data_IF_201625157095
#
_entry.id   IF_201625157095
#
_cell.length_a   1.000
_cell.length_b   1.000
_cell.length_c   1.000
_cell.angle_alpha   90.00
_cell.angle_beta   90.00
_cell.angle_gamma   90.00
#
_symmetry.space_group_name_H-M   'P 1'
#
loop_
_entity.id
_entity.type
_entity.pdbx_description
1 polymer ?
#
# COMPACT_ATOMS: atom_id res chain seq x y z
N UNK A 1 -22.40 22.49 -3.56
CA UNK A 1 -22.59 21.62 -2.55
C UNK A 1 -21.20 20.87 -2.26
N UNK A 2 -20.97 20.51 -1.38
CA UNK A 2 -19.39 19.68 -1.04
C UNK A 2 -19.98 18.14 -0.36
N UNK A 3 -21.40 17.64 -0.43
CA UNK A 3 -21.56 16.26 -0.54
C UNK A 3 -20.92 15.51 -0.91
N UNK A 4 -20.03 14.45 -0.49
CA UNK A 4 -19.16 13.37 -0.64
C UNK A 4 -17.95 13.83 -0.97
N UNK A 5 -17.44 14.63 -0.47
CA UNK A 5 -16.13 15.68 -0.32
C UNK A 5 -15.74 15.57 0.79
N UNK A 6 -14.09 15.55 0.81
CA UNK A 6 -13.43 16.07 2.61
C UNK A 6 -14.19 17.17 3.00
N UNK A 7 -14.62 18.53 2.25
CA UNK A 7 -15.14 19.27 2.37
C UNK A 7 -16.62 19.88 3.19
N UNK A 8 -17.20 18.74 3.00
CA UNK A 8 -18.75 18.49 3.25
C UNK A 8 -18.54 18.26 4.92
N UNK A 9 -19.47 19.76 4.93
CA UNK A 9 -19.70 20.27 6.95
C UNK A 9 -18.23 20.78 7.26
N UNK A 10 -17.29 21.28 6.44
CA UNK A 10 -15.81 21.84 6.93
C UNK A 10 -16.27 23.41 7.68
N UNK A 11 -16.04 23.69 8.85
CA UNK A 11 -16.29 25.01 9.13
C UNK A 11 -15.04 26.27 9.09
N UNK A 12 -13.80 25.23 8.53
CA UNK A 12 -12.32 26.11 8.38
C UNK A 12 -12.56 26.56 7.11
N UNK A 13 -11.75 27.35 7.34
CA UNK A 13 -11.55 27.99 5.65
C UNK A 13 -10.64 26.49 5.01
N UNK A 14 -10.62 26.69 3.33
CA UNK A 14 -10.18 24.88 3.05
C UNK A 14 -8.89 25.22 2.66
N UNK A 15 -8.50 27.01 2.25
CA UNK A 15 -6.44 26.86 2.11
C UNK A 15 -6.13 26.22 3.45
N UNK A 16 -6.58 26.52 4.70
CA UNK A 16 -5.46 26.58 6.03
C UNK A 16 -5.96 24.87 6.07
N UNK A 17 -6.79 24.04 5.70
CA UNK A 17 -7.43 22.41 5.60
C UNK A 17 -6.02 22.02 4.48
N UNK A 18 -6.30 21.80 3.41
CA UNK A 18 -5.53 21.90 2.47
C UNK A 18 -3.90 21.87 3.06
N UNK A 19 -3.93 23.09 3.59
CA UNK A 19 -2.33 23.45 3.84
C UNK A 19 -1.83 21.95 5.03
N UNK A 20 -3.02 21.84 5.98
CA UNK A 20 -2.30 21.32 7.29
C UNK A 20 -2.66 19.71 6.23
N UNK A 21 -3.06 19.24 5.76
CA UNK A 21 -3.02 17.88 4.89
C UNK A 21 -2.04 17.69 4.24
N UNK A 22 -1.39 18.48 3.27
CA UNK A 22 0.19 18.47 2.62
C UNK A 22 1.23 18.34 3.76
N UNK A 23 0.87 19.45 4.67
CA UNK A 23 2.25 19.19 5.25
C UNK A 23 2.01 17.94 6.36
N UNK A 24 0.93 17.35 6.71
CA UNK A 24 0.74 15.97 7.34
C UNK A 24 1.12 14.63 5.85
N UNK A 25 0.79 14.90 4.87
CA UNK A 25 1.22 13.80 4.13
C UNK A 25 2.72 14.01 3.85
N UNK A 26 3.37 15.30 3.80
CA UNK A 26 4.83 15.68 3.71
C UNK A 26 5.58 15.54 5.12
N UNK A 27 5.12 14.41 6.07
CA UNK A 27 6.12 13.73 6.78
C UNK A 27 6.15 14.72 8.38
N UNK A 28 5.05 15.99 8.31
CA UNK A 28 5.20 16.54 9.53
C UNK A 28 4.10 15.90 10.71
N UNK A 29 4.55 15.94 11.90
CA UNK A 29 3.88 15.70 13.06
C UNK A 29 2.17 16.90 13.07
N UNK A 30 0.93 16.05 13.64
CA UNK A 30 0.18 16.50 14.29
C UNK A 30 0.18 17.90 15.59
N UNK A 31 1.42 18.06 16.05
CA UNK A 31 1.57 19.02 16.79
C UNK A 31 2.17 19.96 15.53
N UNK A 32 3.39 19.76 15.36
CA UNK A 32 3.99 20.32 14.25
C UNK A 32 2.99 20.92 13.57
N UNK A 33 2.23 20.22 12.17
CA UNK A 33 1.13 21.12 11.59
C UNK A 33 0.58 21.89 11.88
N UNK A 34 -0.70 21.80 13.55
CA UNK A 34 -1.21 22.87 14.09
C UNK A 34 -0.07 24.38 14.85
N UNK A 35 1.21 23.77 14.49
CA UNK A 35 2.04 25.35 14.77
C UNK A 35 2.05 25.67 13.69
N UNK A 36 1.88 24.85 12.12
CA UNK A 36 2.62 25.41 11.29
C UNK A 36 1.07 26.58 10.85
N UNK A 37 0.04 26.03 10.88
CA UNK A 37 -1.41 26.32 10.15
C UNK A 37 -1.76 27.08 11.40
N UNK A 38 -1.33 27.47 12.59
CA UNK A 38 -1.74 27.79 13.92
C UNK A 38 -3.44 27.27 14.29
N UNK A 39 -3.77 26.08 14.46
CA UNK A 39 -4.70 25.28 14.85
C UNK A 39 -4.34 24.26 15.96
N UNK A 40 -5.49 24.31 16.13
CA UNK A 40 -5.53 23.56 17.33
C UNK A 40 -4.97 21.40 17.24
N UNK A 41 -4.15 21.09 18.04
CA UNK A 41 -4.19 19.53 17.67
C UNK A 41 -5.16 18.49 17.43
N UNK A 42 -6.41 19.01 17.96
CA UNK A 42 -7.64 17.60 17.46
C UNK A 42 -7.98 18.70 16.27
N UNK A 43 -7.99 19.93 16.12
CA UNK A 43 -8.68 20.01 14.64
C UNK A 43 -7.94 19.26 13.42
N UNK A 44 -6.52 19.27 13.75
CA UNK A 44 -5.58 18.86 12.73
C UNK A 44 -5.60 16.60 12.67
N UNK A 45 -6.87 16.82 13.81
CA UNK A 45 -6.78 15.07 14.30
C UNK A 45 -8.12 14.76 13.71
N UNK A 46 -9.20 16.04 13.58
CA UNK A 46 -10.79 15.65 13.37
C UNK A 46 -10.61 15.93 11.16
N UNK A 47 -9.42 16.45 11.00
CA UNK A 47 -9.28 17.16 9.69
C UNK A 47 -8.33 15.92 8.72
N UNK A 48 -7.54 15.20 9.92
CA UNK A 48 -7.11 13.91 8.98
C UNK A 48 -8.18 12.68 9.05
N UNK A 49 -8.49 12.55 9.81
CA UNK A 49 -9.54 11.87 9.77
C UNK A 49 -10.63 11.66 8.71
N UNK A 50 -11.58 13.13 8.44
CA UNK A 50 -12.04 13.59 6.95
C UNK A 50 -11.33 13.57 6.06
N UNK A 51 -10.41 13.96 5.82
CA UNK A 51 -9.46 13.47 4.59
C UNK A 51 -9.14 11.60 4.59
N UNK A 52 -8.80 11.29 5.37
CA UNK A 52 -7.76 9.80 5.05
C UNK A 52 -9.57 8.55 4.89
N UNK A 53 -10.50 9.18 5.63
CA UNK A 53 -12.12 8.59 4.97
C UNK A 53 -12.38 8.86 4.08
N UNK A 54 -12.01 9.82 3.12
CA UNK A 54 -12.32 10.35 1.80
C UNK A 54 -10.80 9.49 0.90
N UNK A 55 -9.97 10.22 1.24
CA UNK A 55 -8.56 9.30 0.31
C UNK A 55 -9.05 8.17 -0.05
N UNK A 56 -9.11 7.33 0.99
CA UNK A 56 -9.90 5.83 1.27
C UNK A 56 -10.74 5.37 -0.16
N UNK A 57 -11.46 6.00 -0.03
CA UNK A 57 -13.08 5.75 -0.60
C UNK A 57 -12.86 6.45 -2.09
N UNK A 58 -12.03 7.46 -2.56
CA UNK A 58 -11.25 7.90 -3.98
C UNK A 58 -10.63 6.94 -4.11
N UNK A 59 -9.19 6.28 -3.32
CA UNK A 59 -8.38 4.87 -3.94
C UNK A 59 -9.49 3.61 -4.17
N UNK A 60 -10.46 3.48 -3.28
CA UNK A 60 -10.97 1.98 -3.69
C UNK A 60 -11.97 2.25 -4.56
N UNK A 61 -12.28 3.37 -5.17
CA UNK A 61 -13.26 3.79 -6.16
C UNK A 61 -12.45 3.71 -7.47
N UNK A 62 -10.99 3.93 -7.71
CA UNK A 62 -10.25 4.50 -8.72
C UNK A 62 -9.52 3.00 -9.33
N UNK A 63 -9.32 2.33 -7.59
CA UNK A 63 -8.47 1.34 -7.94
C UNK A 63 -9.25 -0.32 -8.45
N UNK A 64 -9.57 -0.46 -9.63
CA UNK A 64 -10.79 -1.37 -10.18
C UNK A 64 -9.64 -1.94 -11.58
N UNK A 65 -9.84 -3.19 -11.69
CA UNK A 65 -9.92 -3.97 -13.09
C UNK A 65 -8.51 -3.72 -13.52
N UNK A 66 -7.30 -3.19 -13.07
CA UNK A 66 -6.05 -3.06 -13.44
C UNK A 66 -5.44 -4.24 -13.47
N UNK A 67 -4.70 -3.63 -14.99
CA UNK A 67 -3.84 -4.65 -15.30
C UNK A 67 -2.43 -4.78 -15.29
N UNK A 68 -2.13 -5.48 -13.90
CA UNK A 68 -1.00 -5.75 -13.48
C UNK A 68 -0.27 -6.87 -13.97
N UNK A 69 1.22 -6.47 -14.42
CA UNK A 69 2.23 -7.29 -14.66
C UNK A 69 2.89 -7.97 -13.89
N UNK A 70 3.30 -7.20 -13.15
CA UNK A 70 4.00 -7.34 -11.62
C UNK A 70 3.28 -6.97 -10.60
N UNK A 71 3.91 -7.35 -9.30
CA UNK A 71 3.86 -7.41 -8.14
C UNK A 71 4.85 -7.53 -7.26
N UNK A 72 5.19 -6.78 -6.12
CA UNK A 72 6.36 -7.05 -5.45
C UNK A 72 5.40 -6.86 -3.81
N UNK A 73 5.92 -7.71 -3.37
CA UNK A 73 5.40 -8.07 -1.97
C UNK A 73 6.35 -7.41 -0.70
N UNK A 74 6.14 -6.81 0.45
CA UNK A 74 7.03 -6.51 1.19
C UNK A 74 6.67 -6.26 2.59
N UNK A 75 7.16 -5.63 4.13
CA UNK A 75 6.44 -5.73 4.96
C UNK A 75 7.30 -4.31 5.72
N UNK A 76 6.50 -3.19 6.24
CA UNK A 76 6.88 -2.27 6.74
C UNK A 76 6.71 -2.06 8.32
N UNK A 77 7.66 -2.26 8.74
CA UNK A 77 7.61 -2.42 10.59
C UNK A 77 7.66 -0.86 11.04
N UNK A 78 6.29 -0.58 11.79
CA UNK A 78 6.22 0.30 12.73
C UNK A 78 5.73 -0.31 14.34
N UNK A 79 5.42 0.60 14.87
CA UNK A 79 4.23 -0.04 16.25
C UNK A 79 4.07 0.96 16.70
N UNK A 80 2.96 0.78 17.18
CA UNK A 80 1.81 1.38 18.08
C UNK A 80 2.36 1.90 19.77
N UNK A 81 1.62 3.09 20.36
CA UNK A 81 2.17 3.11 21.60
C UNK A 81 3.27 3.12 22.36
N UNK A 82 3.97 1.23 22.05
CA UNK A 82 4.73 1.03 22.75
C UNK A 82 5.55 -0.40 21.60
N UNK A 83 6.82 -0.37 21.59
CA UNK A 83 7.47 -1.40 21.03
C UNK A 83 7.29 -2.79 21.48
N UNK A 84 6.92 -3.84 21.15
CA UNK A 84 6.90 -5.09 21.39
C UNK A 84 7.54 -5.72 22.25
N UNK A 85 8.77 -5.01 22.04
CA UNK A 85 9.99 -5.75 23.57
C UNK A 85 9.84 -5.18 24.96
N UNK A 86 8.73 -3.91 24.66
CA UNK A 86 8.86 -2.87 26.18
C UNK A 86 7.27 -2.97 26.21
N UNK A 87 5.90 -4.25 26.34
CA UNK A 87 5.24 -4.05 26.36
C UNK A 87 5.09 -5.00 27.79
N UNK A 88 4.09 -4.92 28.70
CA UNK A 88 3.95 -5.45 29.97
C UNK A 88 3.42 -6.51 29.53
N UNK A 89 3.61 -7.77 29.99
CA UNK A 89 2.79 -9.30 29.97
C UNK A 89 1.56 -9.09 29.93
N UNK A 90 0.73 -8.58 30.55
CA UNK A 90 -1.03 -8.37 30.08
C UNK A 90 -1.22 -7.92 29.13
N UNK A 91 -0.20 -7.51 27.91
CA UNK A 91 -0.51 -6.19 26.72
C UNK A 91 -0.06 -7.23 25.90
N UNK A 92 0.90 -8.41 25.93
CA UNK A 92 1.78 -9.31 24.43
C UNK A 92 0.95 -9.53 24.01
N UNK A 93 -0.43 -9.83 24.15
CA UNK A 93 -1.24 -10.03 23.09
C UNK A 93 -1.88 -9.47 22.69
N UNK A 94 -2.09 -8.20 23.05
CA UNK A 94 -2.63 -7.20 22.73
C UNK A 94 -2.47 -6.78 20.95
N UNK A 95 -3.60 -6.90 20.18
CA UNK A 95 -3.68 -6.94 18.94
C UNK A 95 -3.25 -5.32 18.32
N UNK A 96 -3.62 -4.39 19.08
CA UNK A 96 -3.73 -2.94 18.88
C UNK A 96 -2.33 -1.97 19.10
N UNK A 97 -1.41 -2.91 20.51
CA UNK A 97 -0.62 -2.17 20.80
C UNK A 97 0.71 -3.10 20.20
N UNK A 98 1.95 -2.60 20.34
CA UNK A 98 3.48 -3.27 20.08
C UNK A 98 3.65 -3.19 18.63
N UNK A 99 4.23 -3.70 18.14
CA UNK A 99 4.64 -3.80 16.57
C UNK A 99 3.87 -3.66 15.84
N UNK A 100 3.69 -3.56 14.56
CA UNK A 100 2.66 -3.23 13.59
C UNK A 100 3.06 -3.20 12.38
N UNK A 101 2.66 -3.94 11.69
CA UNK A 101 3.28 -3.84 10.03
C UNK A 101 2.20 -3.22 9.20
N UNK A 102 3.32 -2.51 8.60
CA UNK A 102 2.44 -2.52 7.18
C UNK A 102 3.04 -3.51 5.61
N UNK A 103 1.55 -4.67 5.85
CA UNK A 103 2.25 -5.12 4.76
C UNK A 103 1.57 -4.64 3.36
N UNK A 104 2.43 -4.38 2.27
CA UNK A 104 2.45 -3.58 1.04
C UNK A 104 2.57 -4.77 -0.35
N UNK A 105 1.58 -4.58 -1.61
CA UNK A 105 1.64 -4.82 -2.52
C UNK A 105 1.63 -3.70 -3.31
N UNK A 106 3.00 -3.71 -4.35
CA UNK A 106 3.65 -2.93 -5.29
C UNK A 106 3.52 -3.07 -6.60
N UNK A 107 2.88 -1.99 -7.73
CA UNK A 107 3.47 -2.53 -8.73
C UNK A 107 4.62 -1.65 -9.41
N UNK A 108 5.88 -2.09 -9.51
CA UNK A 108 6.65 -1.34 -9.95
C UNK A 108 7.07 -0.36 -10.87
N UNK A 109 6.02 -1.53 -12.20
CA UNK A 109 5.43 -0.57 -13.51
C UNK A 109 5.40 1.01 -13.29
N UNK A 110 4.46 1.28 -12.42
CA UNK A 110 3.76 2.35 -12.37
C UNK A 110 3.69 2.60 -10.82
N UNK A 111 4.96 1.91 -10.01
CA UNK A 111 5.14 2.77 -8.86
C UNK A 111 3.93 2.83 -7.83
N UNK A 112 3.08 2.00 -7.81
CA UNK A 112 1.91 2.48 -7.48
C UNK A 112 1.52 1.78 -6.40
N UNK A 113 1.25 1.54 -5.06
CA UNK A 113 0.78 0.86 -4.08
C UNK A 113 -0.58 0.44 -4.40
N UNK A 114 -0.58 -0.90 -4.55
CA UNK A 114 -2.03 -1.50 -5.14
C UNK A 114 -2.89 -1.94 -4.02
N UNK A 115 -2.33 -2.41 -2.77
CA UNK A 115 -2.95 -2.20 -1.59
C UNK A 115 -2.16 -2.38 -0.29
N UNK A 116 -2.54 -2.22 0.62
CA UNK A 116 -2.13 -2.49 1.63
C UNK A 116 -2.64 -2.64 3.19
N UNK A 117 -2.42 -3.64 4.29
CA UNK A 117 -2.78 -4.10 4.89
C UNK A 117 -1.91 -3.44 6.78
N UNK A 118 -2.74 -3.55 7.60
CA UNK A 118 -1.87 -2.66 8.79
C UNK A 118 -2.22 -3.56 9.67
N UNK A 119 -1.51 -4.49 10.20
CA UNK A 119 -1.87 -5.17 11.28
C UNK A 119 -0.71 -6.47 11.95
N UNK A 120 -0.44 -7.19 12.93
CA UNK A 120 0.60 -8.23 12.91
C UNK A 120 0.83 -8.89 12.30
N UNK A 121 2.28 -9.46 12.55
CA UNK A 121 2.32 -10.13 11.22
C UNK A 121 2.05 -11.85 11.07
N UNK A 122 1.30 -11.95 10.37
CA UNK A 122 0.27 -13.21 10.41
C UNK A 122 -0.28 -13.41 9.52
N UNK A 123 -0.59 -14.83 9.06
CA UNK A 123 -1.27 -15.70 7.91
C UNK A 123 -2.71 -14.67 7.25
N UNK A 124 -3.25 -14.08 8.63
CA UNK A 124 -4.78 -13.04 8.20
C UNK A 124 -4.66 -12.26 7.38
N UNK A 125 -3.35 -12.05 7.68
CA UNK A 125 -3.39 -10.36 7.28
C UNK A 125 -2.07 -10.18 5.51
N UNK A 126 -1.79 -11.50 5.60
CA UNK A 126 -0.81 -11.65 4.16
C UNK A 126 -2.18 -12.12 3.14
N UNK A 127 -3.31 -13.08 3.80
CA UNK A 127 -4.67 -13.28 2.65
C UNK A 127 -5.23 -12.10 2.47
N UNK A 128 -5.57 -11.17 3.25
CA UNK A 128 -6.03 -9.96 3.47
C UNK A 128 -5.55 -8.82 2.60
N UNK A 129 -4.14 -8.86 2.46
CA UNK A 129 -3.43 -8.21 1.29
C UNK A 129 -3.25 -9.03 0.08
N UNK A 130 -3.57 -9.82 -0.31
CA UNK A 130 -3.79 -10.67 -1.79
C UNK A 130 -4.88 -10.71 -2.19
N UNK A 131 -6.08 -10.37 -1.55
CA UNK A 131 -7.58 -10.63 -1.47
C UNK A 131 -7.72 -9.30 -2.01
N UNK A 132 -7.47 -7.99 -1.22
CA UNK A 132 -7.37 -6.73 -1.44
C UNK A 132 -6.56 -6.70 -3.61
N UNK A 133 -5.70 -7.29 -3.38
CA UNK A 133 -4.49 -7.54 -4.77
C UNK A 133 -5.58 -7.78 -5.85
N UNK A 134 -6.30 -8.99 -5.53
CA UNK A 134 -7.27 -9.95 -6.65
C UNK A 134 -8.50 -8.56 -6.80
N UNK A 135 -9.25 -7.94 -5.95
CA UNK A 135 -9.94 -6.68 -5.82
C UNK A 135 -9.91 -5.87 -7.25
N UNK A 136 -8.64 -5.21 -7.18
CA UNK A 136 -7.75 -4.20 -7.37
C UNK A 136 -7.60 -4.32 -9.02
N UNK A 137 -7.43 -5.68 -9.24
CA UNK A 137 -6.72 -6.15 -10.26
C UNK A 137 -7.97 -7.04 -11.61
N UNK A 138 -7.68 -6.84 -12.66
CA UNK A 138 -8.24 -7.62 -13.80
C UNK A 138 -7.98 -9.04 -13.38
N UNK A 139 -8.80 -9.97 -14.86
CA UNK A 139 -8.78 -11.46 -14.24
C UNK A 139 -7.10 -12.12 -14.71
N UNK A 140 -6.54 -10.80 -14.66
CA UNK A 140 -4.72 -11.59 -15.52
C UNK A 140 -4.11 -11.53 -13.72
N UNK A 141 -3.33 -12.69 -13.31
CA UNK A 141 -2.38 -13.12 -12.18
C UNK A 141 -1.15 -12.66 -12.32
N UNK A 142 -0.72 -11.39 -11.49
CA UNK A 142 0.29 -10.65 -11.83
C UNK A 142 1.37 -11.44 -11.39
N UNK A 143 3.03 -11.64 -11.61
CA UNK A 143 3.85 -11.77 -11.71
C UNK A 143 4.50 -11.48 -10.15
N UNK A 144 4.18 -12.35 -8.45
CA UNK A 144 4.82 -11.78 -7.47
C UNK A 144 6.05 -12.45 -7.27
N UNK A 145 6.38 -11.33 -6.67
CA UNK A 145 8.33 -11.41 -6.12
C UNK A 145 8.18 -11.03 -4.76
N UNK A 146 8.84 -11.44 -3.72
CA UNK A 146 8.95 -11.22 -2.69
C UNK A 146 10.06 -11.64 -1.70
N UNK A 147 11.02 -10.49 -0.68
CA UNK A 147 11.57 -11.35 0.50
C UNK A 147 11.21 -13.17 1.08
N UNK A 148 11.72 -13.63 1.37
CA UNK A 148 11.60 -15.10 2.27
C UNK A 148 10.70 -14.96 3.47
N UNK A 149 9.70 -14.77 2.82
CA UNK A 149 8.46 -14.77 3.91
C UNK A 149 7.46 -16.17 3.99
N UNK A 150 7.62 -17.31 4.95
CA UNK A 150 6.62 -17.83 4.31
C UNK A 150 5.13 -17.87 4.10
N UNK A 151 4.41 -16.78 4.84
CA UNK A 151 3.10 -16.21 5.03
C UNK A 151 2.65 -15.61 3.48
N UNK A 152 3.46 -15.34 2.56
CA UNK A 152 3.04 -15.08 1.29
C UNK A 152 3.08 -16.41 0.44
N UNK A 153 3.69 -17.58 0.52
CA UNK A 153 3.63 -19.08 -0.45
C UNK A 153 1.93 -19.34 -0.06
N UNK A 154 1.20 -19.25 1.28
CA UNK A 154 0.23 -19.88 1.59
C UNK A 154 -1.05 -19.12 1.53
N UNK A 155 -0.80 -17.72 0.99
CA UNK A 155 -1.66 -16.34 0.74
C UNK A 155 -1.87 -16.08 -0.53
N UNK A 156 -0.75 -16.64 -1.71
CA UNK A 156 -0.75 -17.17 -3.04
C UNK A 156 -1.97 -17.99 -2.84
N UNK A 157 -1.31 -19.22 -2.12
CA UNK A 157 -2.37 -20.56 -3.26
C UNK A 157 -3.63 -20.38 -2.25
N UNK A 158 -4.06 -19.64 -1.47
CA UNK A 158 -5.37 -19.34 -0.66
C UNK A 158 -6.37 -17.84 -1.59
N UNK A 159 -5.63 -17.28 -2.24
CA UNK A 159 -6.40 -16.67 -3.20
C UNK A 159 -6.51 -17.22 -4.55
N UNK A 160 -5.14 -17.50 -5.26
CA UNK A 160 -5.55 -17.71 -6.99
C UNK A 160 -5.08 -19.01 -7.17
N UNK A 161 -5.18 -20.18 -6.16
CA UNK A 161 -4.68 -21.50 -5.83
C UNK A 161 -6.11 -22.26 -6.41
N UNK A 162 -5.99 -23.57 -6.68
CA UNK A 162 -6.90 -23.91 -6.73
C UNK A 162 -7.15 -25.52 -6.45
N UNK A 163 -8.58 -26.11 -5.86
CA UNK A 163 -8.49 -27.49 -4.81
C UNK A 163 -8.83 -28.36 -5.81
N UNK A 164 -7.49 -29.55 -5.66
CA UNK A 164 -7.24 -30.45 -6.61
C UNK A 164 -7.55 -31.77 -5.17
N UNK A 165 -8.31 -32.95 -5.92
CA UNK A 165 -8.50 -34.02 -5.26
C UNK A 165 -7.32 -34.65 -6.06
N UNK A 166 -5.64 -35.49 -5.16
CA UNK A 166 -5.43 -36.32 -5.86
C UNK A 166 -5.80 -37.76 -6.11
N UNK A 167 -5.78 -38.46 -6.95
CA UNK A 167 -5.80 -39.40 -7.21
C UNK A 167 -5.33 -40.31 -6.09
N UNK A 168 -6.03 -41.75 -6.09
CA UNK A 168 -5.82 -42.68 -5.02
C UNK A 168 -4.31 -43.33 -5.36
N UNK A 169 -3.25 -43.54 -4.73
CA UNK A 169 -2.22 -44.71 -5.51
C UNK A 169 -2.64 -45.95 -4.35
N UNK A 170 -3.22 -46.97 -5.55
CA UNK A 170 -3.96 -47.87 -5.34
C UNK A 170 -4.78 -48.32 -4.70
N UNK A 171 -5.25 -49.75 -4.06
CA UNK A 171 -6.85 -50.24 -4.00
C UNK A 171 -7.19 -50.23 -2.56
N UNK A 172 -6.14 -49.84 -1.89
CA UNK A 172 -6.06 -50.20 -0.45
C UNK A 172 -5.31 -49.08 0.33
N UNK A 173 -6.25 -48.27 1.82
CA UNK A 173 -5.80 -46.96 2.38
C UNK A 173 -6.52 -45.90 2.16
N UNK A 174 -6.88 -44.75 2.96
CA UNK A 174 -7.66 -43.65 2.80
C UNK A 174 -7.61 -43.01 1.76
N UNK A 175 -8.69 -42.13 1.03
CA UNK A 175 -8.58 -41.43 0.20
C UNK A 175 -7.67 -40.30 0.21
N UNK A 176 -6.89 -39.39 -0.09
CA UNK A 176 -5.77 -38.38 0.26
C UNK A 176 -6.97 -37.37 0.21
N UNK A 177 -6.60 -36.33 0.97
CA UNK A 177 -7.70 -34.68 0.77
C UNK A 177 -7.16 -34.02 -0.22
N UNK A 178 -8.28 -33.49 -0.34
CA UNK A 178 -8.07 -32.67 -1.29
C UNK A 178 -6.81 -31.50 -0.63
N UNK A 179 -6.02 -30.95 -1.77
CA UNK A 179 -5.24 -30.11 -1.60
C UNK A 179 -5.22 -28.65 -2.44
N UNK A 180 -4.50 -27.22 -1.91
CA UNK A 180 -4.72 -26.35 -2.72
C UNK A 180 -3.79 -26.47 -3.59
N UNK A 181 -3.37 -26.32 -5.06
CA UNK A 181 -2.43 -26.38 -5.56
C UNK A 181 -2.16 -24.95 -6.54
N UNK A 182 -1.05 -24.56 -6.59
CA UNK A 182 -1.22 -23.36 -7.76
C UNK A 182 -1.61 -23.59 -9.25
N UNK A 183 -2.35 -22.56 -10.08
CA UNK A 183 -2.73 -22.68 -11.17
C UNK A 183 -1.38 -22.40 -11.81
N UNK A 184 -1.19 -22.95 -13.59
CA UNK A 184 -0.26 -22.61 -14.10
C UNK A 184 -0.32 -21.21 -14.59
N UNK A 185 -0.66 -20.02 -14.21
CA UNK A 185 -0.32 -19.02 -14.27
C UNK A 185 -0.30 -18.42 -13.32
N UNK A 186 -0.07 -18.95 -12.11
CA UNK A 186 0.22 -18.24 -10.55
C UNK A 186 1.73 -18.48 -11.13
N UNK A 187 2.59 -17.49 -10.51
CA UNK A 187 3.86 -17.14 -11.09
C UNK A 187 4.42 -16.72 -10.02
N UNK A 188 5.12 -16.83 -9.22
CA UNK A 188 5.84 -16.80 -7.79
C UNK A 188 7.37 -16.86 -7.67
N UNK A 189 8.34 -15.79 -6.91
CA UNK A 189 9.64 -16.06 -6.86
C UNK A 189 10.01 -15.20 -5.84
N UNK A 190 10.71 -15.98 -4.74
CA UNK A 190 11.46 -14.75 -3.72
C UNK A 190 12.76 -14.66 -3.85
N UNK A 191 13.24 -13.28 -2.84
CA UNK A 191 14.91 -13.42 -3.07
C UNK A 191 15.16 -13.30 -1.53
N UNK A 192 16.24 -14.83 -1.28
CA UNK A 192 16.88 -14.91 -0.38
C UNK A 192 18.34 -14.50 -0.74
N UNK A 193 18.30 -13.67 0.93
CA UNK A 193 19.66 -12.89 1.38
C UNK A 193 20.16 -13.37 2.41
N UNK A 194 21.24 -14.21 2.03
CA UNK A 194 22.00 -14.74 2.48
C UNK A 194 22.82 -13.98 3.50
N UNK A 195 22.63 -14.01 5.23
CA UNK A 195 23.54 -13.05 5.35
C UNK A 195 24.37 -13.47 7.22
N UNK A 196 25.55 -13.05 6.90
CA UNK A 196 26.41 -13.12 7.51
C UNK A 196 27.16 -12.01 8.45
N UNK A 197 27.06 -12.21 9.93
CA UNK A 197 27.45 -11.10 10.73
C UNK A 197 26.79 -9.67 10.43
N UNK A 198 25.32 -9.84 10.06
CA UNK A 198 24.56 -8.65 9.96
C UNK A 198 24.48 -8.02 8.47
N UNK A 199 25.70 -8.46 7.71
CA UNK A 199 25.68 -8.07 6.59
C UNK A 199 25.09 -8.82 5.56
N UNK A 200 24.61 -8.42 4.05
CA UNK A 200 24.58 -9.33 2.97
C UNK A 200 25.78 -9.42 2.14
N UNK A 201 25.94 -11.49 2.43
CA UNK A 201 26.82 -12.01 1.62
C UNK A 201 26.60 -12.59 0.24
N UNK A 202 25.50 -12.96 -0.05
CA UNK A 202 24.59 -13.53 -1.05
C UNK A 202 23.52 -13.39 -1.26
N UNK A 203 22.87 -12.81 -2.90
CA UNK A 203 21.57 -12.68 -3.00
C UNK A 203 21.24 -13.98 -3.81
N UNK A 204 20.03 -14.68 -3.47
CA UNK A 204 19.89 -15.61 -4.49
C UNK A 204 18.59 -15.50 -4.91
N UNK A 205 18.08 -16.37 -5.90
CA UNK A 205 16.11 -16.24 -6.14
C UNK A 205 16.02 -17.37 -6.00
N UNK A 206 14.75 -18.15 -5.70
CA UNK A 206 13.90 -19.25 -5.48
C UNK A 206 12.73 -19.27 -6.24
N UNK A 207 12.67 -20.09 -7.63
CA UNK A 207 11.09 -20.03 -7.92
C UNK A 207 10.20 -20.71 -7.34
N UNK A 208 9.35 -20.08 -6.55
CA UNK A 208 7.98 -21.05 -5.88
C UNK A 208 7.00 -21.80 -6.76
N UNK A 209 6.25 -20.90 -7.36
CA UNK A 209 5.07 -21.19 -8.20
C UNK A 209 5.82 -20.35 -9.42
N UNK A 210 5.41 -21.65 -11.10
CA UNK A 210 5.46 -21.38 -12.26
C UNK A 210 6.68 -22.34 -12.38
N UNK A 211 6.90 -21.76 -13.88
CA UNK A 211 8.32 -22.30 -14.83
C UNK A 211 8.77 -21.16 -14.59
N UNK A 212 10.30 -21.32 -14.39
CA UNK A 212 11.62 -20.69 -14.81
C UNK A 212 12.03 -20.12 -15.83
N UNK A 213 11.46 -20.91 -17.12
CA UNK A 213 11.57 -20.40 -18.26
C UNK A 213 10.78 -19.37 -18.62
N UNK A 214 9.28 -19.82 -18.24
CA UNK A 214 8.23 -18.97 -18.33
C UNK A 214 8.39 -17.39 -17.42
N UNK A 215 8.68 -17.24 -16.38
CA UNK A 215 9.62 -15.85 -15.56
C UNK A 215 10.49 -15.35 -16.19
N UNK A 216 11.87 -16.35 -16.73
CA UNK A 216 12.48 -15.71 -18.07
C UNK A 216 12.18 -14.33 -19.14
N UNK A 217 11.08 -15.25 -19.42
CA UNK A 217 10.43 -14.58 -20.96
C UNK A 217 9.47 -13.16 -20.24
N UNK A 218 8.44 -13.58 -19.03
CA UNK A 218 8.18 -12.68 -18.81
C UNK A 218 9.20 -11.23 -18.46
N UNK A 219 10.51 -11.69 -17.60
CA UNK A 219 11.45 -10.95 -17.17
C UNK A 219 11.96 -9.91 -18.08
N UNK A 220 12.47 -10.55 -19.62
CA UNK A 220 13.26 -10.09 -20.42
C UNK A 220 12.45 -9.10 -21.31
N UNK A 221 10.64 -9.32 -21.00
CA UNK A 221 9.34 -8.15 -21.80
C UNK A 221 9.43 -7.11 -20.23
N UNK A 222 10.03 -7.39 -19.33
CA UNK A 222 9.49 -6.33 -18.51
C UNK A 222 10.02 -4.80 -18.42
N UNK A 223 9.54 -3.92 -18.11
CA UNK A 223 9.53 -2.75 -18.54
C UNK A 223 10.81 -1.83 -17.27
N UNK A 224 10.78 -2.66 -16.39
CA UNK A 224 11.51 -1.96 -15.42
C UNK A 224 12.98 -3.20 -14.83
N UNK A 225 12.72 -4.22 -14.54
CA UNK A 225 13.98 -5.28 -14.61
C UNK A 225 13.73 -6.46 -15.19
N UNK A 226 14.87 -6.69 -15.86
CA UNK A 226 14.99 -8.23 -16.15
C UNK A 226 15.34 -9.30 -15.33
N UNK A 227 15.52 -9.33 -13.59
CA UNK A 227 15.81 -10.04 -12.65
C UNK A 227 14.91 -10.20 -11.80
N UNK A 228 14.69 -11.38 -10.87
CA UNK A 228 13.80 -11.40 -9.99
C UNK A 228 14.60 -10.23 -8.89
N UNK A 229 13.84 -9.41 -8.06
CA UNK A 229 14.29 -8.50 -7.50
C UNK A 229 12.74 -8.16 -6.27
N UNK A 230 13.18 -7.40 -4.97
CA UNK A 230 12.26 -6.55 -4.77
C UNK A 230 12.81 -5.12 -4.64
N UNK A 231 13.68 -4.69 -5.17
CA UNK A 231 14.24 -3.48 -4.92
C UNK A 231 13.40 -2.31 -5.12
N UNK A 232 12.24 -2.53 -5.76
CA UNK A 232 11.14 -1.30 -6.04
C UNK A 232 10.24 -1.07 -4.86
N UNK A 233 9.97 -1.94 -4.31
CA UNK A 233 9.00 -2.18 -3.39
C UNK A 233 9.64 -1.64 -1.94
N UNK A 234 10.99 -2.22 -1.84
CA UNK A 234 11.92 -1.44 -0.63
C UNK A 234 12.43 0.14 -1.07
N UNK A 235 12.98 0.49 -1.99
CA UNK A 235 12.88 1.75 -2.18
C UNK A 235 12.13 2.73 -1.80
N UNK A 236 10.58 2.16 -2.34
CA UNK A 236 9.07 2.60 -2.01
C UNK A 236 8.78 2.93 -0.72
N UNK A 237 9.02 2.11 0.16
CA UNK A 237 9.45 2.05 1.91
C UNK A 237 9.70 3.00 2.61
N UNK A 238 11.25 2.96 1.67
CA UNK A 238 12.21 4.62 2.33
C UNK A 238 11.31 5.98 1.82
N UNK A 239 10.39 5.73 1.05
CA UNK A 239 10.03 7.35 0.88
C UNK A 239 9.40 7.27 1.49
N UNK A 240 8.31 6.00 1.65
CA UNK A 240 6.80 6.29 3.00
C UNK A 240 7.29 6.18 4.22
N UNK A 241 8.60 6.31 4.50
CA UNK A 241 9.15 6.70 6.11
C UNK A 241 9.57 7.80 6.18
N UNK A 242 9.77 8.38 4.97
CA UNK A 242 10.63 9.54 4.97
C UNK A 242 8.92 10.72 4.59
N UNK A 243 7.86 10.35 4.13
CA UNK A 243 6.97 11.09 4.18
C UNK A 243 6.04 10.97 5.13
N UNK A 244 6.28 9.80 6.13
CA UNK A 244 5.08 9.47 6.90
C UNK A 244 5.99 9.40 8.34
N UNK A 245 5.72 10.20 8.99
CA UNK A 245 5.79 10.26 11.04
C UNK A 245 5.89 9.56 11.62
N UNK A 246 4.96 8.89 11.37
CA UNK A 246 4.57 7.31 11.84
C UNK A 246 5.20 6.19 11.83
N UNK A 247 5.73 6.14 10.82
CA UNK A 247 6.72 5.02 9.97
C UNK A 247 8.36 5.72 10.45
N UNK A 248 8.85 6.55 11.08
CA UNK A 248 9.79 6.90 10.95
C UNK A 248 10.68 5.83 12.61
N UNK A 249 11.51 4.94 12.26
CA UNK A 249 12.03 4.24 13.04
C UNK A 249 12.36 4.53 14.66
N UNK A 250 13.00 5.79 14.42
CA UNK A 250 13.15 6.63 15.84
C UNK A 250 12.11 8.13 15.80
N UNK A 251 11.40 7.82 16.98
CA UNK A 251 10.50 9.35 16.62
C UNK A 251 9.53 9.02 18.27
N UNK A 252 9.18 10.25 17.93
CA UNK A 252 8.15 10.61 19.71
C UNK A 252 6.86 10.68 18.39
N UNK A 253 7.16 10.64 17.18
CA UNK A 253 5.65 10.89 16.29
C UNK A 253 4.71 9.70 15.90
N UNK A 254 5.17 8.67 16.84
CA UNK A 254 4.46 7.09 16.77
C UNK A 254 2.84 6.95 17.00
N UNK A 255 2.41 6.04 16.46
CA UNK A 255 0.43 6.26 16.42
C UNK A 255 0.55 5.54 18.19
N UNK A 256 -0.68 5.88 18.57
CA UNK A 256 -0.65 5.90 19.90
C UNK A 256 -2.35 4.57 19.74
N UNK A 257 -3.12 4.85 18.74
CA UNK A 257 -3.94 3.83 18.34
C UNK A 257 -3.59 3.62 16.84
N UNK A 258 -4.13 1.77 16.98
CA UNK A 258 -3.65 1.29 15.07
C UNK A 258 -4.55 2.17 13.96
N UNK A 259 -5.68 2.91 14.22
CA UNK A 259 -6.47 3.54 13.57
C UNK A 259 -5.97 4.68 12.99
N UNK A 260 -5.26 5.34 13.61
CA UNK A 260 -4.58 6.47 13.46
C UNK A 260 -3.52 6.66 12.46
N UNK A 261 -2.76 5.46 12.93
CA UNK A 261 -1.69 4.94 11.83
C UNK A 261 -2.30 4.33 10.22
N UNK A 262 -3.36 3.99 10.46
CA UNK A 262 -3.91 3.44 9.13
C UNK A 262 -4.48 4.43 8.36
N UNK A 263 -4.75 5.68 8.89
CA UNK A 263 -5.86 7.16 8.34
C UNK A 263 -4.39 7.54 7.92
N UNK A 264 -3.32 7.93 8.57
CA UNK A 264 -2.25 8.83 8.12
C UNK A 264 -1.95 8.05 6.91
N UNK A 265 -1.51 6.65 6.48
CA UNK A 265 -1.43 5.84 4.87
C UNK A 265 -2.31 6.35 4.21
N UNK A 266 -3.30 6.07 4.42
CA UNK A 266 -4.76 6.71 3.64
C UNK A 266 -4.75 8.03 2.92
N UNK A 267 -3.69 9.04 3.59
CA UNK A 267 -3.69 10.48 3.14
C UNK A 267 -2.46 10.42 2.05
N UNK A 268 -1.51 9.69 3.51
CA UNK A 268 0.28 9.87 2.43
C UNK A 268 0.47 9.03 0.67
N UNK A 269 -0.60 7.86 1.19
CA UNK A 269 -0.46 7.31 -0.32
C UNK A 269 -1.48 7.67 -1.11
N UNK A 270 -2.25 8.14 -1.19
CA UNK A 270 -3.03 9.11 -1.97
C UNK A 270 -2.90 10.34 -2.55
N UNK A 271 -2.10 10.99 -1.08
CA UNK A 271 -1.04 12.02 -1.91
C UNK A 271 0.17 12.07 -2.54
N UNK A 272 0.85 10.68 -2.70
CA UNK A 272 1.74 10.09 -3.62
C UNK A 272 1.62 9.87 -4.92
N UNK A 273 0.16 9.17 -4.44
CA UNK A 273 -0.46 8.49 -6.15
C UNK A 273 -0.81 9.22 -6.94
N UNK A 274 -1.49 10.36 -6.32
CA UNK A 274 -2.26 11.40 -7.05
C UNK A 274 -1.49 12.76 -7.29
N UNK A 275 -0.70 13.09 -6.80
CA UNK A 275 -0.49 14.83 -6.25
C UNK A 275 0.86 14.80 -6.15
N UNK A 276 2.45 13.87 -5.92
CA UNK A 276 3.57 14.10 -6.00
C UNK A 276 4.17 13.34 -7.71
N UNK A 277 4.43 14.25 -8.27
CA UNK A 277 5.23 13.92 -9.56
C UNK A 277 6.42 11.98 -9.27
N UNK A 278 6.31 11.19 -9.73
CA UNK A 278 7.81 10.14 -9.50
C UNK A 278 8.73 10.41 -10.71
N UNK A 279 9.88 10.87 -9.82
CA UNK A 279 11.25 11.17 -10.67
C UNK A 279 11.13 9.88 -11.73
N UNK A 280 11.52 8.67 -11.61
CA UNK A 280 11.31 7.72 -12.40
C UNK A 280 10.42 7.25 -13.58
N UNK A 281 8.99 8.31 -13.18
CA UNK A 281 8.08 7.85 -13.98
C UNK A 281 8.35 9.16 -15.42
N UNK A 282 8.71 10.31 -15.23
CA UNK A 282 9.06 11.42 -15.77
C UNK A 282 8.86 11.14 -17.59
N UNK A 283 8.49 11.58 -18.27
CA UNK A 283 8.52 11.01 -19.84
C UNK A 283 9.04 12.75 -20.30
N UNK A 284 10.00 12.41 -21.47
CA UNK A 284 10.79 13.67 -21.84
C UNK A 284 9.74 14.18 -22.89
N UNK A 285 9.94 15.59 -22.79
CA UNK A 285 9.16 16.27 -23.76
C UNK A 285 9.43 16.39 -24.65
N UNK A 286 8.98 16.16 -26.10
CA UNK A 286 9.62 16.45 -27.76
C UNK A 286 9.89 17.63 -27.79
N UNK A 287 10.05 18.78 -27.24
CA UNK A 287 10.38 20.33 -27.13
C UNK A 287 10.08 20.63 -26.16
N UNK A 288 11.48 21.62 -25.30
CA UNK A 288 11.40 21.66 -24.08
C UNK A 288 10.84 23.27 -24.07
N UNK A 289 10.15 22.93 -22.79
CA UNK A 289 9.02 24.54 -22.80
C UNK A 289 9.92 25.57 -21.79
N UNK A 290 9.21 26.86 -22.31
CA UNK A 290 9.93 27.32 -21.78
C UNK A 290 9.49 28.00 -20.24
N UNK A 291 10.82 27.79 -19.43
CA UNK A 291 10.14 28.22 -17.66
C UNK A 291 9.88 30.13 -17.28
N UNK A 292 9.38 30.30 -16.43
CA UNK A 292 9.29 31.81 -15.87
C UNK A 292 10.57 32.35 -15.93
N UNK A 293 11.13 33.81 -15.97
CA UNK A 293 12.16 34.47 -16.08
C UNK A 293 13.46 33.72 -16.82
N UNK A 294 14.87 33.17 -16.55
CA UNK A 294 16.17 32.85 -17.28
C UNK A 294 16.25 31.43 -16.71
N UNK A 295 15.02 30.86 -16.19
CA UNK A 295 15.09 29.37 -16.18
C UNK A 295 15.62 28.59 -17.02
N UNK A 296 16.19 27.25 -16.90
CA UNK A 296 16.63 26.23 -18.17
C UNK A 296 15.15 25.80 -18.12
N UNK A 297 15.05 25.48 -19.60
CA UNK A 297 13.74 25.27 -19.92
C UNK A 297 13.29 23.71 -19.52
N UNK A 298 11.86 23.26 -19.20
CA UNK A 298 11.52 22.38 -19.01
C UNK A 298 11.93 21.13 -19.66
N UNK A 299 12.26 20.09 -19.59
CA UNK A 299 12.30 18.86 -20.55
C UNK A 299 11.52 17.24 -20.25
N UNK A 300 11.29 17.62 -19.07
CA UNK A 300 10.54 16.31 -18.59
C UNK A 300 8.86 17.09 -18.60
N UNK A 301 8.02 16.01 -18.48
CA UNK A 301 6.51 15.82 -18.27
C UNK A 301 6.58 15.52 -16.98
N UNK A 302 5.67 15.92 -15.87
CA UNK A 302 5.73 15.20 -14.52
C UNK A 302 4.93 14.18 -14.61
N UNK A 303 4.68 12.99 -14.26
CA UNK A 303 3.89 11.89 -14.42
C UNK A 303 3.55 10.97 -12.79
N UNK A 304 3.00 11.29 -11.89
CA UNK A 304 2.10 10.34 -11.19
C UNK A 304 1.99 8.91 -11.29
N UNK A 305 2.09 8.21 -10.06
CA UNK A 305 1.63 6.66 -10.20
C UNK A 305 0.34 6.42 -10.63
N UNK A 306 -0.79 7.60 -10.55
CA UNK A 306 -2.02 7.08 -11.03
C UNK A 306 -2.00 7.49 -12.30
N UNK A 307 -1.10 8.96 -13.12
CA UNK A 307 -0.88 8.83 -14.44
C UNK A 307 -0.46 7.29 -15.02
N UNK A 308 0.37 6.93 -14.21
CA UNK A 308 1.12 5.83 -14.78
C UNK A 308 0.74 4.07 -15.35
N UNK A 309 -0.30 4.56 -14.28
CA UNK A 309 -1.38 3.10 -14.10
C UNK A 309 -2.55 3.36 -14.97
N UNK A 310 -3.03 4.99 -15.76
CA UNK A 310 -4.14 5.22 -16.42
C UNK A 310 -5.20 5.61 -15.95
N UNK A 311 -5.42 5.63 -14.58
CA UNK A 311 -5.86 6.25 -13.39
C UNK A 311 -6.49 7.30 -13.58
N UNK A 312 -5.62 8.44 -14.01
CA UNK A 312 -5.72 9.80 -14.09
C UNK A 312 -4.75 10.34 -15.51
N UNK A 313 -4.91 11.38 -16.21
CA UNK A 313 -4.01 11.90 -17.11
C UNK A 313 -3.53 13.16 -16.29
N UNK A 314 -3.74 13.66 -15.66
CA UNK A 314 -2.91 14.66 -15.21
C UNK A 314 -2.37 14.36 -14.05
N UNK A 315 -1.23 15.91 -13.76
CA UNK A 315 -1.10 15.67 -11.49
C UNK A 315 -2.53 16.39 -10.92
N UNK A 316 -2.87 15.32 -10.14
CA UNK A 316 -3.77 16.48 -9.11
C UNK A 316 -3.13 17.41 -8.21
N UNK A 317 -4.15 18.46 -8.19
CA UNK A 317 -3.85 19.24 -7.20
C UNK A 317 -4.47 18.81 -5.79
N UNK A 318 -4.12 19.03 -4.38
CA UNK A 318 -4.47 18.55 -3.29
C UNK A 318 -6.12 19.20 -3.06
N UNK A 319 -6.56 20.00 -3.82
CA UNK A 319 -7.88 20.46 -3.89
C UNK A 319 -8.55 19.27 -4.92
N UNK A 320 -8.17 19.49 -5.32
CA UNK A 320 -8.71 17.94 -6.85
C UNK A 320 -9.24 16.65 -6.15
N UNK A 321 -7.89 15.69 -5.41
CA UNK A 321 -8.00 14.79 -4.63
C UNK A 321 -8.75 15.45 -3.38
N UNK A 322 -8.97 16.06 -2.78
CA UNK A 322 -10.33 16.28 -1.99
C UNK A 322 -11.79 16.25 -1.73
N UNK A 323 -11.70 17.26 -3.39
CA UNK A 323 -13.17 17.28 -3.74
C UNK A 323 -14.09 16.46 -4.70
N UNK A 324 -12.75 15.41 -4.89
CA UNK A 324 -13.47 13.95 -5.77
C UNK A 324 -14.67 13.44 -5.37
N UNK A 325 -15.49 13.43 -6.30
CA UNK A 325 -16.75 13.01 -5.83
C UNK A 325 -16.91 11.20 -6.27
N UNK A 326 -16.73 10.57 -5.32
CA UNK A 326 -17.10 9.32 -5.00
C UNK A 326 -18.94 8.96 -5.55
N UNK A 327 -19.32 8.40 -6.44
CA UNK A 327 -20.81 7.93 -6.41
C UNK A 327 -21.36 7.40 -4.52
N UNK A 328 -22.72 8.40 -4.59
CA UNK A 328 -22.96 7.85 -3.43
C UNK A 328 -23.29 6.33 -3.40
N UNK A 329 -23.88 5.57 -4.75
CA UNK A 329 -23.91 4.03 -4.67
C UNK A 329 -22.80 3.72 -4.67
N UNK A 330 -21.35 3.96 -4.58
CA UNK A 330 -20.18 3.32 -4.00
C UNK A 330 -20.11 3.12 -2.78
N UNK A 331 -20.53 4.01 -1.77
CA UNK A 331 -20.03 4.88 -1.12
C UNK A 331 -21.20 3.95 -0.09
N UNK A 332 -22.59 3.70 -0.60
CA UNK A 332 -23.16 2.72 0.59
C UNK A 332 -22.45 1.06 0.20
N UNK A 333 -22.52 0.60 -1.21
CA UNK A 333 -21.48 -0.62 -1.17
C UNK A 333 -20.69 -0.51 0.07
N UNK A 334 -19.51 0.18 0.21
CA UNK A 334 -18.68 0.62 1.03
C UNK A 334 -18.93 0.48 2.40
N UNK A 335 -20.29 1.11 2.86
CA UNK A 335 -20.72 0.81 4.16
C UNK A 335 -20.99 -0.34 4.67
N UNK A 336 -21.42 -1.20 3.64
CA UNK A 336 -22.06 -2.48 3.67
C UNK A 336 -20.86 -3.33 3.44
N UNK A 337 -19.89 -3.56 3.32
CA UNK A 337 -18.63 -4.07 2.88
C UNK A 337 -17.72 -3.76 4.31
N UNK A 338 -18.38 -3.67 5.56
CA UNK A 338 -17.45 -3.67 7.17
C UNK A 338 -16.79 -4.36 7.23
N UNK A 339 -16.61 -6.21 6.95
CA UNK A 339 -15.48 -6.24 7.17
C UNK A 339 -14.00 -6.33 6.90
N UNK A 340 -13.95 -5.84 5.76
CA UNK A 340 -12.55 -4.78 5.48
C UNK A 340 -11.70 -4.50 6.33
N UNK A 341 -11.98 -3.38 6.91
CA UNK A 341 -11.41 -2.85 7.85
C UNK A 341 -11.86 -3.01 9.46
N UNK A 342 -12.50 -4.65 9.80
CA UNK A 342 -12.75 -5.29 11.11
C UNK A 342 -12.01 -4.88 12.34
N UNK A 343 -10.93 -4.47 12.21
CA UNK A 343 -9.47 -4.41 13.16
C UNK A 343 -9.99 -2.95 13.90
N UNK A 344 -10.56 -2.04 13.18
CA UNK A 344 -10.90 -0.72 13.79
C UNK A 344 -12.05 -0.46 13.77
N UNK A 345 -12.88 -0.99 13.12
CA UNK A 345 -14.42 -0.79 14.16
C UNK A 345 -14.41 -1.49 15.53
N UNK A 346 -13.52 -2.46 15.56
CA UNK A 346 -14.31 -3.77 16.81
C UNK A 346 -13.31 -2.53 17.82
N UNK A 347 -12.78 -1.89 18.02
CA UNK A 347 -12.01 -0.93 19.13
C UNK A 347 -12.95 0.38 19.58
N UNK A 348 -14.03 0.38 18.99
CA UNK A 348 -14.88 1.24 19.19
C UNK A 348 -16.13 0.52 19.89
N UNK A 349 -16.30 -0.68 19.80
CA UNK A 349 -17.08 -1.39 20.56
C UNK A 349 -16.63 -2.02 22.33
N UNK A 350 -15.61 -2.07 22.83
CA UNK A 350 -15.16 -2.14 23.83
C UNK A 350 -14.61 -0.85 24.71
N UNK A 351 -15.67 0.07 24.66
CA UNK A 351 -15.84 0.96 25.95
C UNK A 351 -16.91 0.80 26.91
#
# INVERSE_FOLDING_TARGET
MNYATAYYGLESEPAIFETALRALAEGNSIRATGRIVQVDKDTICDWLDRAALHCRSVALYLWSQLHVTECQLDELWGFVHTKEAHLPFAKIYCETYGDAWVWLAFAPVWRLILAFVVGKRTQENADLLLDRVKDVTDEHIPFFTSDQLPEYDDALLHTYGVWVQPERKGMRGRYPLPRLVPTDDLWYAQVVKVRENGRVMEVKTKVIFGKPEAIAVQLANSSVSDTINTSFVERDNLSQRQSNRRLTRRTNGFSKEIVWFEKQLWLSMAYYHFVLPHHSLRQPLGTPEPTRGTGTPKRWKPVTPAMAAGITDHVWTTTELLSYRVPAQFLDQLSMIKPLFALSDKIHQVK
#
